data_IF_497075403370
#
_entry.id   IF_497075403370
#
_cell.length_a   1.000
_cell.length_b   1.000
_cell.length_c   1.000
_cell.angle_alpha   90.00
_cell.angle_beta   90.00
_cell.angle_gamma   90.00
#
_symmetry.space_group_name_H-M   'P 1'
#
loop_
_entity.id
_entity.type
_entity.pdbx_description
1 polymer ?
#
# COMPACT_ATOMS: atom_id res chain seq x y z
N UNK A 1 -10.03 -0.62 -8.24
CA UNK A 1 -9.78 0.34 -8.51
C UNK A 1 -10.44 1.35 -7.31
N UNK A 2 -9.90 2.25 -5.92
CA UNK A 2 -10.27 2.99 -5.43
C UNK A 2 -9.25 4.31 -6.04
N UNK A 3 -9.57 5.42 -6.24
CA UNK A 3 -9.31 6.60 -6.53
C UNK A 3 -8.60 7.71 -5.25
N UNK A 4 -7.17 7.91 -4.92
CA UNK A 4 -6.98 8.53 -3.72
C UNK A 4 -6.45 9.58 -4.12
N UNK A 5 -6.45 11.04 -4.08
CA UNK A 5 -6.07 12.47 -3.99
C UNK A 5 -5.10 12.56 -2.55
N UNK A 6 -4.21 12.79 -2.57
CA UNK A 6 -3.48 13.58 -1.33
C UNK A 6 -3.94 15.26 -1.55
N UNK A 7 -3.93 16.22 0.02
CA UNK A 7 -4.56 17.19 -0.38
C UNK A 7 -2.93 18.04 -0.49
N UNK A 8 -3.28 19.38 -0.59
CA UNK A 8 -2.28 20.42 -1.42
C UNK A 8 -1.82 21.28 -0.14
N UNK A 9 -2.86 20.90 0.91
CA UNK A 9 -1.76 21.65 2.31
C UNK A 9 -1.90 20.78 3.13
N UNK A 10 -1.18 20.53 4.56
CA UNK A 10 -1.31 20.20 6.02
C UNK A 10 -2.52 20.06 6.59
N UNK A 11 -3.74 21.28 6.48
CA UNK A 11 -4.24 21.28 6.79
C UNK A 11 -6.04 20.42 6.43
N UNK A 12 -5.38 19.94 5.10
CA UNK A 12 -6.41 19.11 4.60
C UNK A 12 -6.37 17.34 4.89
N UNK A 13 -5.38 17.35 5.61
CA UNK A 13 -5.20 16.09 6.06
C UNK A 13 -6.11 16.05 6.61
N UNK A 14 -7.14 14.74 6.01
CA UNK A 14 -8.41 14.54 6.91
C UNK A 14 -7.94 14.27 8.42
N UNK A 15 -8.65 14.67 9.47
CA UNK A 15 -8.21 14.15 10.61
C UNK A 15 -8.02 12.62 11.06
N UNK A 16 -8.71 11.88 10.41
CA UNK A 16 -8.20 10.55 10.24
C UNK A 16 -7.16 9.88 9.78
N UNK A 17 -6.38 10.73 9.29
CA UNK A 17 -5.26 9.86 8.89
C UNK A 17 -4.12 10.70 9.89
N UNK A 18 -4.28 11.61 11.03
CA UNK A 18 -3.28 11.64 11.81
C UNK A 18 -3.83 10.86 13.25
N UNK A 19 -4.70 10.49 13.54
CA UNK A 19 -5.51 9.12 14.24
C UNK A 19 -4.65 7.99 13.52
N UNK A 20 -4.94 7.87 11.99
CA UNK A 20 -4.21 6.48 11.87
C UNK A 20 -2.50 6.34 11.97
N UNK A 21 -2.21 7.08 11.63
CA UNK A 21 -0.54 7.60 12.13
C UNK A 21 -0.71 7.52 13.52
N UNK A 22 -0.98 8.33 14.42
CA UNK A 22 -0.47 8.15 15.70
C UNK A 22 -1.12 6.46 16.68
N UNK A 23 -2.29 5.83 16.03
CA UNK A 23 -2.44 4.37 16.26
C UNK A 23 -0.99 3.58 15.73
N UNK A 24 -0.91 3.78 14.35
CA UNK A 24 0.68 2.67 14.39
C UNK A 24 1.45 3.08 14.74
N UNK A 25 2.15 4.10 15.80
CA UNK A 25 2.97 3.83 16.78
C UNK A 25 2.67 3.52 18.28
N UNK A 26 1.12 3.76 18.52
CA UNK A 26 1.07 2.63 19.80
C UNK A 26 0.74 1.28 20.07
N UNK A 27 0.55 0.53 18.32
CA UNK A 27 0.55 -0.56 17.93
C UNK A 27 2.27 -1.39 17.80
N UNK A 28 3.03 -0.30 18.09
CA UNK A 28 4.65 -0.80 18.04
C UNK A 28 4.85 -0.93 19.32
N UNK A 29 3.99 -0.25 20.13
CA UNK A 29 4.85 -0.28 21.85
C UNK A 29 4.02 -1.56 22.50
N UNK A 30 2.71 -2.04 21.90
CA UNK A 30 2.28 -3.26 22.80
C UNK A 30 2.83 -4.76 21.87
N UNK A 31 3.59 -4.65 21.19
CA UNK A 31 4.05 -6.21 20.58
C UNK A 31 4.97 -6.36 21.43
N UNK A 32 5.40 -6.83 22.25
CA UNK A 32 6.08 -7.57 23.63
C UNK A 32 6.82 -8.94 22.51
N UNK A 33 7.70 -9.35 21.62
CA UNK A 33 8.10 -10.53 21.43
C UNK A 33 7.10 -11.70 20.65
N UNK A 34 7.34 -10.73 19.56
CA UNK A 34 8.08 -12.23 18.30
C UNK A 34 8.38 -11.69 17.42
N UNK A 35 10.10 -11.74 17.24
CA UNK A 35 10.89 -11.27 16.17
C UNK A 35 10.35 -11.53 14.58
N UNK A 36 10.01 -10.94 13.74
CA UNK A 36 10.07 -10.54 12.73
C UNK A 36 10.71 -9.42 11.99
N UNK A 37 11.65 -9.87 11.28
CA UNK A 37 12.58 -8.88 10.77
C UNK A 37 11.85 -8.57 9.33
N UNK A 38 10.70 -7.23 9.52
CA UNK A 38 10.61 -6.87 8.46
C UNK A 38 11.61 -7.29 6.89
N UNK A 39 11.63 -7.77 5.80
CA UNK A 39 12.90 -7.27 5.26
C UNK A 39 13.03 -5.64 4.98
N UNK A 40 14.33 -5.33 5.62
CA UNK A 40 14.52 -3.57 5.33
C UNK A 40 15.20 -4.02 4.29
N UNK A 41 13.93 -3.39 3.33
CA UNK A 41 13.99 -2.89 2.07
C UNK A 41 14.62 -1.12 2.96
N UNK A 42 15.66 -1.42 2.94
CA UNK A 42 16.84 0.12 3.01
C UNK A 42 15.84 0.60 1.66
N UNK A 43 15.05 1.72 2.07
CA UNK A 43 14.83 2.52 1.25
C UNK A 43 16.10 3.53 1.46
N UNK A 44 16.92 3.21 0.22
CA UNK A 44 18.22 4.81 0.14
C UNK A 44 17.23 5.39 0.28
N UNK A 45 18.05 6.50 1.13
CA UNK A 45 17.78 7.71 1.77
C UNK A 45 18.04 8.74 0.10
N UNK A 46 17.00 7.72 -0.67
CA UNK A 46 17.45 8.91 -2.36
C UNK A 46 17.02 10.56 -1.83
N UNK A 47 18.46 10.76 -2.20
CA UNK A 47 18.93 12.10 -1.57
C UNK A 47 17.40 13.38 -2.56
N UNK A 48 16.47 13.53 -1.55
CA UNK A 48 15.72 14.33 -1.64
C UNK A 48 16.33 16.15 -2.21
N UNK A 49 17.29 16.19 -2.09
CA UNK A 49 17.95 17.52 -1.95
C UNK A 49 18.85 17.80 -3.47
N UNK A 50 18.66 16.24 -4.56
CA UNK A 50 18.89 16.58 -5.39
C UNK A 50 18.09 16.62 -6.99
N UNK A 51 16.21 16.41 -6.83
CA UNK A 51 15.76 16.33 -7.38
C UNK A 51 14.88 17.58 -7.68
N UNK A 52 15.30 18.72 -7.16
CA UNK A 52 14.51 20.13 -7.87
C UNK A 52 14.88 20.53 -8.77
N UNK A 53 16.23 20.16 -9.49
CA UNK A 53 16.96 21.41 -10.84
C UNK A 53 15.35 20.91 -12.23
N UNK A 54 15.14 19.47 -12.47
CA UNK A 54 14.28 19.01 -13.59
C UNK A 54 12.82 19.40 -13.45
N UNK A 55 12.40 19.50 -12.38
CA UNK A 55 10.79 20.00 -12.31
C UNK A 55 9.94 21.45 -13.01
N UNK A 56 10.65 21.98 -14.32
CA UNK A 56 10.11 23.11 -14.49
C UNK A 56 8.74 22.51 -15.39
N UNK A 57 7.81 21.87 -14.96
CA UNK A 57 6.49 21.84 -14.73
C UNK A 57 5.36 22.23 -14.60
N UNK A 58 4.73 22.81 -15.52
CA UNK A 58 3.68 23.88 -14.95
C UNK A 58 2.49 23.62 -14.08
N UNK A 59 2.06 24.50 -13.46
CA UNK A 59 1.32 24.49 -12.25
C UNK A 59 0.51 23.66 -12.21
N UNK A 60 -0.36 23.83 -13.80
CA UNK A 60 -1.65 22.92 -14.22
C UNK A 60 -1.39 21.31 -14.54
N UNK A 61 0.05 21.02 -14.31
CA UNK A 61 0.37 19.53 -14.32
C UNK A 61 0.66 19.22 -12.75
N UNK A 62 0.86 20.10 -12.04
CA UNK A 62 1.58 19.73 -10.92
C UNK A 62 0.53 18.93 -9.55
N UNK A 63 -1.34 19.38 -10.36
CA UNK A 63 -2.60 18.98 -9.50
C UNK A 63 -2.54 17.26 -10.08
N UNK A 64 -2.66 16.93 -11.06
CA UNK A 64 -2.42 15.19 -12.26
C UNK A 64 -1.61 14.32 -11.70
N UNK A 65 -0.57 14.79 -11.45
CA UNK A 65 0.66 14.17 -10.38
C UNK A 65 0.44 13.61 -9.35
N UNK A 66 -1.13 14.13 -8.35
CA UNK A 66 -0.91 13.85 -7.10
C UNK A 66 -2.16 12.98 -6.89
N UNK A 67 -2.64 12.31 -7.96
CA UNK A 67 -3.76 11.40 -7.74
C UNK A 67 -3.26 10.08 -8.55
N UNK A 68 -3.51 8.87 -7.32
CA UNK A 68 -3.14 7.12 -7.39
C UNK A 68 -4.32 6.78 -7.52
N UNK A 69 -4.46 5.84 -8.39
CA UNK A 69 -5.62 4.76 -8.23
C UNK A 69 -4.82 3.80 -7.01
N UNK A 70 -5.51 2.74 -6.26
CA UNK A 70 -5.58 1.64 -5.81
C UNK A 70 -6.30 0.60 -5.94
N UNK A 71 -5.91 -0.30 -6.33
CA UNK A 71 -6.39 -1.83 -6.09
C UNK A 71 -5.85 -2.94 -4.91
N UNK A 72 -6.98 -3.49 -4.33
CA UNK A 72 -6.52 -4.64 -3.65
C UNK A 72 -7.35 -5.96 -3.85
N UNK A 73 -6.32 -6.88 -4.09
CA UNK A 73 -7.03 -8.06 -3.53
C UNK A 73 -6.83 -8.87 -2.68
N UNK A 74 -8.21 -9.67 -2.09
CA UNK A 74 -7.93 -10.01 -0.70
C UNK A 74 -8.26 -11.94 -1.21
N UNK A 75 -7.83 -12.50 0.04
CA UNK A 75 -7.79 -14.14 0.30
C UNK A 75 -8.77 -14.06 1.61
N UNK A 76 -9.51 -15.22 2.15
CA UNK A 76 -9.86 -15.75 2.50
C UNK A 76 -9.42 -16.37 3.97
N UNK A 77 -9.11 -15.61 4.84
CA UNK A 77 -8.03 -16.24 6.23
C UNK A 77 -8.98 -16.55 7.33
N UNK A 78 -8.29 -17.17 8.39
CA UNK A 78 -9.65 -17.30 9.83
C UNK A 78 -9.68 -18.73 9.77
N UNK A 79 -10.31 -19.43 10.31
CA UNK A 79 -10.74 -20.76 10.59
C UNK A 79 -12.24 -21.17 9.39
N UNK A 80 -12.70 -20.24 9.01
CA UNK A 80 -14.07 -20.32 8.16
C UNK A 80 -13.54 -19.56 6.65
N UNK A 81 -12.74 -19.14 6.86
CA UNK A 81 -12.12 -18.40 5.53
C UNK A 81 -12.72 -17.18 5.26
N UNK A 82 -13.78 -16.56 6.06
CA UNK A 82 -14.65 -15.28 6.05
C UNK A 82 -13.77 -14.08 5.95
N UNK A 83 -12.80 -14.14 6.79
CA UNK A 83 -11.77 -12.99 7.24
C UNK A 83 -11.56 -13.07 5.74
N UNK A 84 -11.11 -11.30 5.55
CA UNK A 84 -10.43 -10.60 4.37
C UNK A 84 -9.22 -10.22 4.70
N UNK A 85 -8.12 -11.26 3.88
CA UNK A 85 -6.73 -10.88 4.09
C UNK A 85 -6.30 -10.30 3.06
N UNK A 86 -5.18 -8.98 2.83
CA UNK A 86 -4.71 -8.63 1.43
C UNK A 86 -3.51 -9.94 1.10
N UNK A 87 -3.89 -9.96 -0.65
CA UNK A 87 -3.05 -10.71 -1.33
C UNK A 87 -2.43 -10.20 -2.51
N UNK A 88 -2.95 -8.88 -3.00
CA UNK A 88 -2.43 -8.23 -3.88
C UNK A 88 -2.79 -6.82 -3.84
N UNK A 89 -1.42 -6.03 -4.20
CA UNK A 89 -1.66 -4.54 -4.42
C UNK A 89 -1.40 -3.96 -5.37
N UNK A 90 -1.75 -3.18 -6.04
CA UNK A 90 -1.79 -2.22 -7.42
C UNK A 90 -1.94 -0.59 -7.27
N UNK A 91 -0.81 -0.13 -7.76
CA UNK A 91 -0.32 1.09 -7.63
C UNK A 91 -0.91 1.90 -8.47
N UNK A 92 -1.55 2.55 -9.58
CA UNK A 92 -0.99 3.56 -10.84
C UNK A 92 -1.14 4.78 -10.62
N UNK A 93 -0.46 5.33 -11.36
CA UNK A 93 -0.45 7.01 -11.22
C UNK A 93 -1.77 7.37 -12.29
N UNK A 94 -2.01 8.50 -12.68
CA UNK A 94 -3.23 9.52 -12.94
C UNK A 94 -2.95 8.78 -14.90
N UNK A 95 -1.57 9.36 -14.75
CA UNK A 95 -1.49 8.67 -16.66
C UNK A 95 -1.60 6.86 -17.01
N UNK A 96 -1.75 6.38 -15.96
CA UNK A 96 -2.16 5.06 -16.02
C UNK A 96 -0.91 3.80 -16.16
N UNK A 97 0.39 4.78 -15.53
CA UNK A 97 1.66 3.98 -15.41
C UNK A 97 1.75 3.27 -14.00
N UNK A 98 2.24 2.36 -13.90
CA UNK A 98 2.26 0.79 -13.03
C UNK A 98 3.11 1.62 -11.64
N UNK A 99 3.13 1.88 -11.11
CA UNK A 99 3.58 2.66 -9.80
C UNK A 99 4.40 1.37 -9.11
N UNK A 100 3.53 0.45 -8.31
CA UNK A 100 3.84 -0.43 -7.79
C UNK A 100 2.82 -1.87 -7.94
N UNK A 101 3.02 -2.90 -8.55
CA UNK A 101 2.46 -4.26 -8.69
C UNK A 101 2.78 -5.42 -7.71
N UNK A 102 2.59 -5.87 -6.55
CA UNK A 102 3.44 -6.74 -5.87
C UNK A 102 2.23 -7.46 -5.52
N UNK A 103 2.61 -9.57 -5.77
CA UNK A 103 2.12 -10.31 -4.35
C UNK A 103 2.44 -9.85 -3.05
N UNK A 104 1.24 -9.89 -1.55
CA UNK A 104 1.85 -9.90 -0.67
C UNK A 104 1.56 -11.53 0.15
N UNK A 105 2.28 -12.10 1.00
CA UNK A 105 1.90 -13.05 1.58
C UNK A 105 1.40 -12.53 2.69
N UNK A 106 -0.11 -13.68 2.83
CA UNK A 106 -0.34 -13.19 3.85
C UNK A 106 -0.06 -13.80 5.27
N UNK A 107 -0.67 -13.19 6.69
CA UNK A 107 0.01 -13.53 7.91
C UNK A 107 -0.89 -15.06 8.34
N UNK A 108 -2.20 -15.18 7.82
CA UNK A 108 -2.46 -15.94 8.33
C UNK A 108 -2.61 -17.59 7.41
N UNK A 109 -2.94 -19.11 7.34
CA UNK A 109 -2.91 -19.73 6.38
C UNK A 109 -3.93 -19.13 5.39
N UNK A 110 -4.15 -19.48 4.17
CA UNK A 110 -5.01 -18.78 3.19
C UNK A 110 -6.03 -20.16 3.02
N UNK A 111 -7.36 -20.09 3.73
CA UNK A 111 -8.44 -21.04 3.51
C UNK A 111 -8.78 -20.95 2.06
N UNK A 112 -9.48 -19.66 2.00
CA UNK A 112 -10.01 -19.50 0.40
C UNK A 112 -9.37 -18.49 -0.89
N UNK A 113 -8.92 -18.77 -1.50
CA UNK A 113 -8.42 -17.64 -2.39
C UNK A 113 -9.28 -16.92 -2.82
N UNK A 114 -10.65 -17.52 -3.22
CA UNK A 114 -11.72 -16.48 -3.82
C UNK A 114 -11.02 -16.40 -5.77
N UNK A 115 -10.56 -17.12 -5.96
CA UNK A 115 -10.22 -16.82 -6.82
C UNK A 115 -11.03 -16.36 -8.51
N UNK A 116 -11.91 -16.61 -8.10
CA UNK A 116 -13.31 -16.35 -9.61
C UNK A 116 -14.00 -14.80 -9.20
N UNK A 117 -12.94 -14.26 -7.97
CA UNK A 117 -13.59 -12.73 -7.68
C UNK A 117 -11.62 -12.11 -7.92
N UNK A 118 -10.77 -12.51 -7.37
CA UNK A 118 -9.59 -11.90 -7.28
C UNK A 118 -8.27 -12.36 -8.06
N UNK A 119 -8.77 -13.12 -8.85
CA UNK A 119 -7.80 -13.70 -9.80
C UNK A 119 -6.47 -14.30 -9.17
N UNK A 120 -6.15 -14.55 -8.06
CA UNK A 120 -5.19 -14.95 -7.50
C UNK A 120 -4.91 -16.45 -7.06
N UNK A 121 -4.25 -16.51 -7.37
CA UNK A 121 -4.23 -18.48 -7.20
C UNK A 121 -2.93 -18.67 -6.76
N UNK A 122 -2.81 -19.83 -5.41
CA UNK A 122 -1.85 -20.38 -4.91
C UNK A 122 -0.43 -20.33 -5.41
N UNK A 123 0.12 -20.22 -6.44
CA UNK A 123 1.30 -20.24 -7.81
C UNK A 123 1.79 -18.55 -7.65
N UNK A 124 0.73 -18.00 -7.96
CA UNK A 124 1.06 -16.02 -7.86
C UNK A 124 1.93 -16.04 -6.27
N UNK A 125 1.89 -16.62 -5.11
CA UNK A 125 2.04 -16.61 -3.71
C UNK A 125 3.08 -17.04 -3.44
N UNK A 126 3.75 -17.99 -4.49
CA UNK A 126 4.89 -18.28 -4.12
C UNK A 126 6.09 -17.44 -4.20
N UNK A 127 6.46 -17.15 -3.00
CA UNK A 127 7.99 -15.87 -3.28
C UNK A 127 7.84 -14.88 -2.59
N UNK A 128 5.99 -14.25 -2.55
CA UNK A 128 5.38 -12.99 -1.73
C UNK A 128 5.78 -13.29 0.06
#
# INVERSE_FOLDING_TARGET
>A
FVLFGYPSTSSEISKNWNVISKQKNLNEKTKSKKTRQTPKCKLNKLNIEKIEEDLSINESSKSKSRIVALDCEMVGVGETGEESMLARVSLLDYNGNVLYDTFVAPTEPIIDFRTRYSGVTSKLLVGA
#
